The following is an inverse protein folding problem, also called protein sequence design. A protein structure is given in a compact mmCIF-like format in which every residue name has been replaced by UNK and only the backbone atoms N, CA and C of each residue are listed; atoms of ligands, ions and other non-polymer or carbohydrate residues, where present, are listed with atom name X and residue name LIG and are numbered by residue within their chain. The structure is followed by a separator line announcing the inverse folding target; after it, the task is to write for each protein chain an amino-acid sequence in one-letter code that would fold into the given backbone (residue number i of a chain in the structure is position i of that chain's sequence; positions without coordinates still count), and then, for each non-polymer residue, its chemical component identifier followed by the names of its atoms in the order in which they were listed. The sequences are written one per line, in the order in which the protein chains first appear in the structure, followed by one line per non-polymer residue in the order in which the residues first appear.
data_IF_953694899502
#
_entry.id   IF_953694899502
#
_cell.length_a   1.000
_cell.length_b   1.000
_cell.length_c   1.000
_cell.angle_alpha   90.00
_cell.angle_beta   90.00
_cell.angle_gamma   90.00
#
_symmetry.space_group_name_H-M   'P 1'
#
loop_
_entity.id
_entity.type
_entity.pdbx_description
1 polymer ?
#
# COMPACT_ATOMS: atom_id res chain seq x y z
N UNK A 1 5.32 31.36 10.89
CA UNK A 1 4.33 30.59 10.75
C UNK A 1 5.05 29.85 10.19
N UNK A 2 4.94 28.53 10.62
CA UNK A 2 5.55 26.90 9.33
C UNK A 2 5.01 27.33 8.29
N UNK A 3 5.58 26.60 7.23
CA UNK A 3 5.24 26.04 5.80
C UNK A 3 4.54 25.17 6.47
N UNK A 4 3.31 24.66 5.35
CA UNK A 4 2.22 23.95 5.46
C UNK A 4 3.10 21.96 5.24
N UNK A 5 4.75 22.34 5.02
CA UNK A 5 5.10 20.99 4.81
C UNK A 5 5.75 20.85 6.61
N UNK A 6 6.31 21.41 7.07
CA UNK A 6 6.85 21.74 8.31
C UNK A 6 5.21 21.76 9.10
N UNK A 7 4.18 21.87 8.99
CA UNK A 7 2.99 21.85 9.57
C UNK A 7 2.71 20.07 9.53
N UNK A 8 2.36 19.34 8.33
CA UNK A 8 2.33 18.14 8.39
C UNK A 8 3.55 16.96 9.19
N UNK A 9 4.56 17.83 9.20
CA UNK A 9 5.83 16.92 9.72
C UNK A 9 5.38 16.69 11.10
N UNK A 10 5.22 18.17 11.74
CA UNK A 10 4.74 18.61 13.03
C UNK A 10 3.54 17.63 13.75
N UNK A 11 2.89 17.53 12.35
CA UNK A 11 1.47 16.34 12.84
C UNK A 11 1.96 15.23 13.08
N UNK A 12 2.97 14.24 12.04
CA UNK A 12 3.21 13.46 11.91
C UNK A 12 4.20 13.02 13.32
N UNK A 13 4.91 13.96 14.01
CA UNK A 13 5.92 13.48 15.25
C UNK A 13 5.18 13.64 16.39
N UNK A 14 3.72 14.49 16.22
CA UNK A 14 2.62 14.57 17.31
C UNK A 14 2.15 13.02 17.65
N UNK A 15 1.38 12.97 16.39
CA UNK A 15 0.81 11.49 16.24
C UNK A 15 1.30 10.36 16.32
N UNK A 16 2.78 10.32 16.11
CA UNK A 16 3.57 9.12 16.58
C UNK A 16 4.37 8.92 17.89
N UNK A 17 4.20 10.17 18.49
CA UNK A 17 4.47 9.87 19.89
C UNK A 17 2.93 9.97 20.55
N UNK A 18 2.00 10.13 20.78
CA UNK A 18 0.70 9.77 21.07
C UNK A 18 0.29 8.36 21.12
N UNK A 19 0.58 7.54 19.35
CA UNK A 19 -0.04 6.42 19.51
C UNK A 19 0.42 5.55 20.49
N UNK A 20 1.69 5.51 21.12
CA UNK A 20 2.19 4.38 22.16
C UNK A 20 1.70 4.95 23.46
N UNK A 21 1.38 6.07 23.58
CA UNK A 21 0.39 6.66 24.51
C UNK A 21 -0.52 5.49 25.36
N UNK A 22 -0.91 4.69 24.75
CA UNK A 22 -2.01 3.89 24.72
C UNK A 22 -2.26 2.39 23.88
N UNK A 23 -2.48 1.48 24.30
CA UNK A 23 -2.54 0.22 23.52
C UNK A 23 -3.63 0.59 22.26
N UNK A 24 -5.04 1.11 22.35
CA UNK A 24 -6.03 1.56 21.71
C UNK A 24 -5.61 2.17 20.67
N UNK A 25 -5.17 3.62 20.64
CA UNK A 25 -4.48 3.80 19.83
C UNK A 25 -3.61 3.23 18.83
N UNK A 26 -2.44 2.69 19.42
CA UNK A 26 -1.77 1.91 18.77
C UNK A 26 -2.36 1.02 17.52
N UNK A 27 -3.63 -0.27 17.63
CA UNK A 27 -3.93 -1.21 17.49
C UNK A 27 -5.16 -0.14 16.56
N UNK A 28 -5.54 1.14 16.75
CA UNK A 28 -6.33 2.04 15.63
C UNK A 28 -5.26 2.22 14.66
N UNK A 29 -4.31 2.63 14.81
CA UNK A 29 -3.09 2.92 13.62
C UNK A 29 -3.14 1.84 12.69
N UNK A 30 -2.47 0.56 13.64
CA UNK A 30 -2.18 -1.17 13.21
C UNK A 30 -3.20 -1.40 11.76
N UNK A 31 -4.53 -0.92 12.37
CA UNK A 31 -6.02 -1.42 11.49
C UNK A 31 -5.78 -0.79 10.52
N UNK A 32 -5.51 0.25 10.16
CA UNK A 32 -5.41 1.51 9.61
C UNK A 32 -4.19 1.35 8.20
N UNK A 33 -3.02 0.93 8.87
CA UNK A 33 -2.42 0.69 8.29
C UNK A 33 -2.01 -0.80 7.52
N UNK A 34 -3.07 -1.91 8.24
CA UNK A 34 -3.37 -3.43 7.47
C UNK A 34 -4.01 -2.82 6.09
N UNK A 35 -4.68 -1.83 5.90
CA UNK A 35 -5.65 -1.82 4.66
C UNK A 35 -4.63 -1.01 3.79
N UNK A 36 -3.80 -0.07 4.36
CA UNK A 36 -3.06 0.68 3.49
C UNK A 36 -1.32 0.52 3.35
N UNK A 37 -1.06 -0.96 3.36
CA UNK A 37 -0.17 -1.89 3.61
C UNK A 37 0.74 -1.30 2.10
N UNK A 38 0.71 -0.79 1.57
CA UNK A 38 1.22 -0.57 0.01
C UNK A 38 1.97 0.79 0.88
N UNK A 39 1.69 2.12 1.32
CA UNK A 39 2.38 3.24 2.21
C UNK A 39 3.47 2.56 3.01
N UNK A 40 4.56 3.35 3.30
CA UNK A 40 5.25 3.31 3.91
C UNK A 40 4.92 3.94 5.33
N UNK A 41 5.58 3.78 6.46
CA UNK A 41 5.23 4.19 8.03
C UNK A 41 4.63 5.33 7.95
N UNK A 42 5.86 6.38 7.38
CA UNK A 42 5.72 8.10 7.82
C UNK A 42 3.98 8.25 6.92
N UNK A 43 3.51 7.68 5.74
CA UNK A 43 2.51 8.30 4.75
C UNK A 43 1.38 7.48 5.53
N UNK A 44 1.24 6.25 6.25
CA UNK A 44 0.37 5.32 6.85
C UNK A 44 0.09 6.47 7.67
N UNK A 45 0.98 6.71 8.66
CA UNK A 45 1.05 7.77 9.71
C UNK A 45 0.10 8.98 9.66
N UNK A 46 0.39 9.65 8.57
CA UNK A 46 0.25 10.96 7.95
C UNK A 46 -1.60 10.68 7.55
N UNK A 47 -2.00 9.30 6.85
CA UNK A 47 -3.43 8.97 6.67
C UNK A 47 -4.01 8.18 7.73
N UNK A 48 -3.42 7.79 8.60
CA UNK A 48 -4.47 7.87 10.37
C UNK A 48 -4.66 9.19 11.19
N UNK A 49 -3.56 9.96 10.99
CA UNK A 49 -3.46 11.26 11.51
C UNK A 49 -5.00 12.43 10.52
N UNK A 50 -5.52 11.63 9.54
CA UNK A 50 -6.04 13.04 8.47
C UNK A 50 -7.30 12.12 8.28
N UNK A 51 -6.92 10.90 8.34
CA UNK A 51 -8.69 10.24 8.17
C UNK A 51 -8.35 8.24 7.99
N UNK A 52 -8.49 7.96 9.19
CA UNK A 52 -8.32 6.89 9.88
C UNK A 52 -9.33 5.59 9.02
N UNK A 53 -9.90 6.22 8.45
CA UNK A 53 -11.42 5.26 8.26
C UNK A 53 -10.83 4.66 6.29
N UNK A 54 -9.60 5.28 5.89
CA UNK A 54 -9.32 5.34 4.95
C UNK A 54 -8.92 3.51 4.46
N UNK A 55 -9.35 3.47 2.74
CA UNK A 55 -9.57 1.77 2.46
C UNK A 55 -8.34 1.64 1.30
N UNK A 56 -8.41 2.43 0.45
CA UNK A 56 -7.75 2.18 -0.71
C UNK A 56 -7.52 4.00 -1.31
N UNK A 57 -6.28 4.45 -1.07
CA UNK A 57 -5.49 5.71 -1.56
C UNK A 57 -5.10 6.13 -2.80
N UNK A 58 -5.10 7.02 -3.36
CA UNK A 58 -4.25 7.46 -4.19
C UNK A 58 -4.08 8.46 -5.16
N UNK A 59 -3.61 9.00 -6.11
CA UNK A 59 -3.21 10.43 -6.16
C UNK A 59 -4.25 11.05 -7.40
N UNK A 60 -4.65 12.27 -7.24
CA UNK A 60 -5.60 12.74 -8.02
C UNK A 60 -5.50 11.83 -9.81
N UNK A 61 -4.52 11.76 -10.03
CA UNK A 61 -4.19 11.50 -11.68
C UNK A 61 -3.85 9.98 -11.85
N UNK A 62 -3.63 9.29 -10.72
CA UNK A 62 -4.11 7.49 -10.56
C UNK A 62 -5.36 7.58 -10.80
N UNK A 63 -6.09 8.34 -10.19
CA UNK A 63 -7.41 8.06 -9.94
C UNK A 63 -8.20 8.32 -11.56
N UNK A 64 -7.53 9.44 -12.07
CA UNK A 64 -8.37 10.20 -13.65
C UNK A 64 -7.77 9.29 -14.86
N UNK A 65 -6.55 8.94 -14.61
CA UNK A 65 -5.93 8.81 -15.99
C UNK A 65 -5.75 7.42 -16.03
N UNK A 66 -5.12 6.57 -14.96
CA UNK A 66 -5.40 5.05 -14.85
C UNK A 66 -6.29 4.49 -14.48
N UNK A 67 -7.69 4.83 -13.81
CA UNK A 67 -8.19 4.17 -13.02
C UNK A 67 -9.84 4.62 -13.92
N UNK A 68 -9.44 5.96 -14.79
CA UNK A 68 -10.67 6.71 -15.42
C UNK A 68 -12.13 6.72 -14.07
N UNK A 69 -11.26 7.37 -13.07
CA UNK A 69 -12.18 7.70 -11.90
C UNK A 69 -12.22 9.50 -11.46
N UNK A 70 -13.41 10.36 -11.60
CA UNK A 70 -13.43 11.73 -11.16
C UNK A 70 -13.33 11.56 -9.84
N UNK A 71 -12.13 12.53 -9.56
CA UNK A 71 -12.29 13.13 -7.72
C UNK A 71 -13.38 13.72 -7.73
N UNK A 72 -14.35 13.56 -6.87
CA UNK A 72 -16.02 14.20 -6.18
C UNK A 72 -15.02 15.95 -6.11
N UNK A 73 -16.22 17.02 -6.56
CA UNK A 73 -16.30 18.49 -6.42
C UNK A 73 -16.10 18.24 -4.57
N UNK A 74 -14.83 19.05 -3.80
CA UNK A 74 -15.99 19.13 -2.45
C UNK A 74 -15.05 18.11 -1.77
N UNK A 75 -14.42 17.12 -2.29
CA UNK A 75 -13.57 15.99 -1.65
C UNK A 75 -12.16 16.84 -0.94
N UNK A 76 -11.95 16.45 0.64
CA UNK A 76 -10.17 17.04 1.02
C UNK A 76 -9.77 15.67 0.81
N UNK A 77 -8.54 15.92 0.00
CA UNK A 77 -7.49 15.08 -0.31
C UNK A 77 -6.28 15.10 1.43
N UNK A 78 -5.83 13.86 1.66
CA UNK A 78 -5.00 13.41 2.58
C UNK A 78 -3.55 14.07 2.13
N UNK A 79 -3.27 14.54 2.91
CA UNK A 79 -1.57 15.58 2.60
C UNK A 79 -0.69 14.29 3.30
N UNK A 80 0.45 14.02 2.04
CA UNK A 80 1.82 13.55 2.58
C UNK A 80 2.61 14.02 2.37
N UNK A 81 3.79 13.80 3.33
CA UNK A 81 5.18 14.46 3.37
C UNK A 81 5.75 13.92 1.92
N UNK A 82 5.89 13.91 1.08
CA UNK A 82 7.51 13.03 0.32
C UNK A 82 8.53 13.60 0.69
N UNK A 83 9.39 12.80 1.36
CA UNK A 83 11.02 13.70 1.93
C UNK A 83 12.14 12.81 0.86
N UNK A 84 11.56 12.23 -0.91
CA UNK A 84 12.53 11.34 -1.16
C UNK A 84 13.67 12.34 -2.11
N UNK A 85 13.38 13.31 -2.50
CA UNK A 85 14.08 14.77 -3.08
C UNK A 85 14.98 15.76 -2.17
N UNK A 86 15.40 16.24 -2.55
CA UNK A 86 16.37 17.72 -1.93
C UNK A 86 15.58 18.34 -0.83
N UNK A 87 14.08 18.60 -1.37
CA UNK A 87 13.40 19.55 -0.64
C UNK A 87 12.01 19.01 -0.23
N UNK A 88 11.30 18.69 0.96
CA UNK A 88 10.17 18.51 1.27
C UNK A 88 8.94 18.42 0.27
N UNK A 89 7.97 17.58 -0.25
CA UNK A 89 7.40 18.03 -0.85
C UNK A 89 5.64 17.42 -0.44
N UNK A 90 4.72 18.45 -0.44
CA UNK A 90 3.26 18.18 -0.14
C UNK A 90 2.50 17.17 -1.52
N UNK A 91 2.05 15.93 -1.54
CA UNK A 91 1.43 15.47 -2.21
C UNK A 91 0.35 14.95 -1.83
N UNK A 92 -0.74 14.83 -2.68
CA UNK A 92 -2.27 14.70 -2.04
C UNK A 92 -3.22 13.42 -2.57
N UNK A 93 -3.37 12.77 -1.61
CA UNK A 93 -3.62 11.26 -2.30
C UNK A 93 -5.76 11.26 -1.56
N UNK A 94 -6.58 10.66 -2.42
CA UNK A 94 -7.70 10.40 -2.20
C UNK A 94 -8.09 9.37 -1.83
N UNK A 95 -9.58 8.67 -0.67
CA UNK A 95 -10.02 7.70 -0.86
C UNK A 95 -10.29 7.49 -1.92
N UNK A 96 -10.89 5.90 -2.55
CA UNK A 96 -11.94 5.81 -3.62
C UNK A 96 -13.09 5.87 -2.95
N UNK A 97 -13.45 6.55 -2.01
CA UNK A 97 -15.01 6.82 -1.62
C UNK A 97 -14.88 8.33 -2.03
N UNK A 98 -13.91 9.13 -1.88
CA UNK A 98 -13.90 10.53 -2.67
C UNK A 98 -14.25 10.35 -4.26
N UNK A 99 -14.39 9.05 -4.88
CA UNK A 99 -13.91 8.87 -6.71
C UNK A 99 -15.57 8.64 -6.99
N UNK A 100 -15.53 9.24 -7.85
CA UNK A 100 -17.10 8.95 -9.38
C UNK A 100 -16.68 7.80 -10.12
N UNK A 101 -17.22 7.43 -10.84
CA UNK A 101 -17.63 5.89 -11.85
C UNK A 101 -18.19 6.93 -12.82
N UNK A 102 -18.02 6.06 -14.22
CA UNK A 102 -17.78 5.91 -15.11
C UNK A 102 -17.92 4.80 -15.96
N UNK A 103 -18.40 4.20 -17.07
CA UNK A 103 -18.65 3.26 -18.30
C UNK A 103 -17.58 2.55 -18.00
N UNK A 104 -16.32 3.26 -18.38
CA UNK A 104 -14.71 2.47 -18.10
C UNK A 104 -13.87 2.58 -17.12
N UNK A 105 -14.67 3.21 -15.75
CA UNK A 105 -14.30 3.25 -14.78
C UNK A 105 -13.54 1.95 -14.38
N UNK A 106 -12.07 1.81 -14.05
CA UNK A 106 -12.02 0.76 -13.21
C UNK A 106 -12.20 0.68 -11.54
N UNK A 107 -12.35 -0.46 -11.10
CA UNK A 107 -12.82 -0.63 -9.72
C UNK A 107 -11.26 -1.19 -9.38
N UNK A 108 -10.75 -0.69 -7.84
CA UNK A 108 -9.14 -1.24 -7.41
C UNK A 108 -9.76 -2.25 -6.88
N UNK A 109 -8.41 -3.26 -7.09
CA UNK A 109 -8.77 -5.18 -6.82
C UNK A 109 -8.02 -4.68 -5.29
N UNK A 110 -9.09 -4.69 -4.48
CA UNK A 110 -9.15 -4.52 -3.43
C UNK A 110 -9.26 -6.25 -2.60
N UNK A 111 -8.10 -7.39 -2.66
CA UNK A 111 -8.80 -8.64 -1.87
C UNK A 111 -8.97 -8.46 -1.37
N UNK A 112 -10.18 -9.72 -0.55
CA UNK A 112 -10.45 -10.20 0.90
C UNK A 112 -10.09 -11.90 0.79
N UNK A 113 -10.03 -11.61 1.99
CA UNK A 113 -9.59 -13.45 2.62
C UNK A 113 -11.47 -14.04 2.77
N UNK A 114 -10.85 -15.15 2.00
CA UNK A 114 -12.02 -15.89 1.96
C UNK A 114 -11.68 -17.39 2.43
N UNK A 115 -12.85 -17.92 2.94
CA UNK A 115 -12.32 -19.60 3.16
C UNK A 115 -11.58 -20.19 2.09
N UNK A 116 -12.24 -20.27 1.09
CA UNK A 116 -11.42 -21.01 -0.34
C UNK A 116 -9.89 -20.78 -0.08
N UNK A 117 -9.86 -19.35 -0.06
CA UNK A 117 -7.88 -18.83 -0.16
C UNK A 117 -7.15 -19.18 1.02
N UNK A 118 -7.83 -19.85 2.20
CA UNK A 118 -7.12 -20.43 3.55
C UNK A 118 -5.83 -20.90 3.31
N UNK A 119 -6.13 -22.04 2.51
CA UNK A 119 -5.11 -23.73 2.26
C UNK A 119 -4.32 -22.97 1.42
N UNK A 120 -4.30 -21.96 -0.12
CA UNK A 120 -3.23 -21.79 -0.94
C UNK A 120 -2.27 -20.64 -0.05
N UNK A 121 -3.06 -19.82 0.55
CA UNK A 121 -1.98 -18.42 1.78
C UNK A 121 -1.35 -19.88 2.73
N UNK A 122 -2.29 -20.45 3.74
CA UNK A 122 -1.69 -21.13 4.48
C UNK A 122 0.25 -22.03 3.77
N UNK A 123 -0.33 -22.92 2.61
CA UNK A 123 1.13 -23.70 1.73
C UNK A 123 2.05 -22.48 1.79
N UNK A 124 1.27 -21.32 0.91
CA UNK A 124 2.62 -20.29 1.02
C UNK A 124 3.25 -19.58 1.91
N UNK A 125 2.44 -19.71 3.07
CA UNK A 125 3.11 -19.10 4.27
C UNK A 125 3.94 -19.76 4.76
N UNK A 126 3.55 -21.43 5.00
CA UNK A 126 5.05 -22.63 5.24
C UNK A 126 5.75 -22.65 3.97
N UNK A 127 5.69 -22.52 2.62
CA UNK A 127 6.93 -23.07 1.90
C UNK A 127 7.43 -21.61 2.10
N UNK A 128 7.29 -20.70 2.41
CA UNK A 128 8.47 -19.24 1.51
C UNK A 128 8.92 -18.54 3.25
N UNK A 129 7.84 -18.95 4.32
CA UNK A 129 8.80 -18.23 5.75
C UNK A 129 9.19 -19.87 6.46
N UNK A 130 8.88 -21.07 6.40
CA UNK A 130 9.05 -22.09 6.80
C UNK A 130 8.51 -22.12 8.40
N UNK A 131 7.19 -21.63 8.15
CA UNK A 131 6.64 -21.57 9.84
C UNK A 131 5.30 -23.03 9.70
N UNK A 132 4.94 -23.25 10.44
CA UNK A 132 3.76 -24.04 10.80
C UNK A 132 2.32 -23.26 11.79
N UNK A 133 1.64 -23.70 11.94
CA UNK A 133 0.77 -23.64 12.68
C UNK A 133 -0.65 -24.35 12.04
N UNK A 134 -1.31 -24.48 13.13
CA UNK A 134 -2.64 -25.52 13.19
C UNK A 134 -3.56 -24.19 12.54
N UNK A 135 -3.78 -23.07 12.44
CA UNK A 135 -4.53 -22.52 11.50
C UNK A 135 -4.04 -21.16 11.08
N UNK A 136 -4.40 -20.07 10.45
CA UNK A 136 -3.80 -19.23 9.48
C UNK A 136 -3.44 -18.03 10.50
N UNK A 137 -4.17 -18.05 11.94
CA UNK A 137 -3.72 -16.87 13.02
C UNK A 137 -2.32 -17.19 13.43
N UNK A 138 -2.42 -18.89 13.91
CA UNK A 138 -1.18 -18.71 14.60
C UNK A 138 0.18 -18.99 13.34
N UNK A 139 -0.15 -18.83 12.53
CA UNK A 139 1.02 -19.37 10.68
C UNK A 139 1.71 -17.73 10.64
N UNK A 140 0.63 -16.50 10.87
CA UNK A 140 0.70 -14.94 10.33
C UNK A 140 1.82 -15.19 12.21
N UNK A 141 1.26 -15.49 13.23
CA UNK A 141 2.51 -15.01 13.92
C UNK A 141 3.52 -15.96 14.20
N UNK A 142 3.87 -16.53 13.67
CA UNK A 142 4.99 -17.31 13.34
C UNK A 142 5.48 -16.28 12.30
N UNK A 143 4.50 -16.05 11.59
CA UNK A 143 6.04 -15.47 10.00
C UNK A 143 6.45 -14.28 10.64
N UNK A 144 5.72 -13.31 11.89
CA UNK A 144 5.81 -12.12 12.13
C UNK A 144 6.87 -12.09 13.42
N UNK A 145 6.83 -13.26 14.11
CA UNK A 145 7.54 -13.42 15.07
C UNK A 145 9.57 -13.66 14.42
N UNK A 146 9.41 -14.77 13.11
CA UNK A 146 10.94 -15.06 12.52
C UNK A 146 11.22 -13.49 11.70
N UNK A 147 10.47 -12.48 11.38
CA UNK A 147 10.68 -11.18 10.39
C UNK A 147 11.05 -10.54 11.32
N UNK A 148 10.36 -9.83 12.39
CA UNK A 148 10.83 -9.50 13.71
C UNK A 148 12.44 -9.68 13.97
N UNK A 149 12.75 -10.76 14.40
CA UNK A 149 14.15 -11.65 14.75
C UNK A 149 15.08 -11.36 13.50
N UNK A 150 14.46 -12.08 12.46
CA UNK A 150 15.66 -10.94 11.07
C UNK A 150 16.24 -9.56 11.08
N UNK A 151 14.41 -8.64 10.89
CA UNK A 151 14.68 -7.46 11.26
C UNK A 151 15.87 -6.65 11.94
N UNK A 152 15.44 -7.68 12.91
CA UNK A 152 16.39 -7.10 14.38
C UNK A 152 18.11 -7.33 13.86
N UNK A 153 18.27 -8.51 13.83
CA UNK A 153 19.60 -8.76 12.99
C UNK A 153 20.26 -8.39 12.15
N UNK A 154 19.50 -7.48 11.18
CA UNK A 154 20.18 -6.74 10.21
C UNK A 154 20.49 -5.36 10.37
N UNK A 155 19.16 -4.67 11.47
CA UNK A 155 19.07 -3.54 11.82
C UNK A 155 19.51 -3.09 13.03
N UNK A 156 19.82 -3.90 13.81
CA UNK A 156 20.65 -3.47 15.18
C UNK A 156 21.09 -2.35 15.71
N UNK A 157 22.61 -2.37 14.71
CA UNK A 157 23.33 -1.05 14.47
C UNK A 157 22.61 0.21 14.72
N UNK A 158 21.78 0.44 13.84
CA UNK A 158 21.34 1.59 13.63
C UNK A 158 19.65 1.70 14.79
N UNK A 159 19.42 0.88 15.19
CA UNK A 159 18.49 1.02 16.31
C UNK A 159 19.28 1.42 17.59
N UNK A 160 20.31 0.99 18.11
CA UNK A 160 20.88 1.09 19.07
C UNK A 160 21.63 2.39 19.08
N UNK A 161 21.36 3.03 18.17
CA UNK A 161 22.08 4.32 17.83
C UNK A 161 21.05 5.48 17.73
N UNK A 162 19.81 5.21 18.08
CA UNK A 162 18.33 6.33 17.85
C UNK A 162 17.69 5.82 19.80
N UNK A 163 18.65 5.37 20.36
CA UNK A 163 17.34 5.02 21.62
C UNK A 163 17.96 6.44 22.76
N UNK A 164 19.02 6.74 22.29
CA UNK A 164 19.34 8.31 23.23
C UNK A 164 17.82 8.89 23.12
N UNK A 165 17.54 9.19 24.64
CA UNK A 165 16.55 10.43 24.95
C UNK A 165 15.31 9.46 25.07
N UNK A 166 15.55 7.92 24.89
CA UNK A 166 13.92 6.97 24.87
C UNK A 166 14.07 6.41 26.36
N UNK A 167 13.00 5.75 26.61
CA UNK A 167 12.46 4.44 27.53
C UNK A 167 13.74 3.46 27.41
N UNK A 168 14.21 3.06 26.07
CA UNK A 168 15.08 1.75 25.69
C UNK A 168 16.57 2.53 26.12
N UNK A 169 17.16 4.02 26.78
CA UNK A 169 18.51 3.96 26.53
C UNK A 169 19.00 3.49 27.90
N UNK A 170 18.53 3.38 29.23
CA UNK A 170 18.88 2.39 29.91
C UNK A 170 18.97 1.21 29.57
N UNK A 171 18.91 0.53 28.48
CA UNK A 171 18.40 -0.75 28.85
C UNK A 171 20.05 -1.53 28.42
N UNK A 172 20.62 -2.60 28.07
CA UNK A 172 21.64 -3.03 27.52
C UNK A 172 21.15 -3.68 26.38
N UNK A 173 22.03 -3.87 25.17
CA UNK A 173 21.14 -4.76 23.97
C UNK A 173 20.64 -5.27 23.99
N UNK A 174 21.16 -6.49 24.46
CA UNK A 174 20.24 -7.53 24.90
C UNK A 174 18.52 -7.81 25.24
N UNK A 175 18.20 -6.89 26.44
CA UNK A 175 17.24 -6.34 26.63
C UNK A 175 16.36 -5.01 25.60
N UNK A 176 16.83 -4.49 24.73
CA UNK A 176 16.12 -3.54 23.92
C UNK A 176 16.29 -4.69 22.25
N UNK A 177 17.06 -5.69 22.54
CA UNK A 177 16.27 -6.79 21.40
C UNK A 177 14.93 -7.43 21.86
N UNK A 178 14.74 -8.06 23.04
CA UNK A 178 14.05 -8.43 23.73
C UNK A 178 12.73 -7.15 23.89
N UNK A 179 12.80 -5.97 23.78
CA UNK A 179 11.45 -5.11 23.47
C UNK A 179 10.82 -5.17 22.08
N UNK A 180 12.57 -4.62 20.89
CA UNK A 180 12.10 -4.66 19.73
C UNK A 180 11.46 -5.76 19.41
N UNK A 181 11.75 -6.81 19.32
CA UNK A 181 11.22 -8.16 18.92
C UNK A 181 9.59 -8.51 19.46
N UNK A 182 9.56 -7.80 20.54
CA UNK A 182 8.21 -8.49 21.24
C UNK A 182 7.22 -7.02 20.73
N UNK A 183 7.87 -5.89 20.47
CA UNK A 183 6.35 -4.62 20.14
C UNK A 183 6.29 -5.24 18.95
N UNK A 184 7.52 -5.63 17.59
CA UNK A 184 7.58 -5.79 15.93
C UNK A 184 6.53 -7.11 16.22
N UNK A 185 6.75 -8.17 16.99
CA UNK A 185 5.99 -9.51 16.81
C UNK A 185 4.33 -9.02 17.00
N UNK A 186 3.90 -8.69 18.22
CA UNK A 186 2.75 -8.19 18.04
C UNK A 186 2.44 -7.19 17.18
N UNK A 187 2.93 -6.34 16.94
CA UNK A 187 2.36 -5.29 15.95
C UNK A 187 2.13 -5.75 14.41
N UNK A 188 3.21 -6.64 14.01
CA UNK A 188 2.97 -7.14 13.00
C UNK A 188 2.13 -8.49 12.41
N UNK A 189 1.89 -9.07 13.40
CA UNK A 189 0.47 -10.19 13.73
C UNK A 189 -0.63 -9.75 13.95
N UNK A 190 -0.98 -8.51 15.05
CA UNK A 190 -1.94 -7.85 14.73
C UNK A 190 -2.78 -6.83 13.36
N UNK A 191 -1.20 -6.41 12.62
CA UNK A 191 -1.86 -5.56 11.39
C UNK A 191 -1.73 -7.07 10.09
N UNK A 192 -1.51 -8.37 10.17
CA UNK A 192 -1.60 -9.40 9.28
C UNK A 192 -2.97 -10.04 9.58
N UNK A 193 -3.14 -10.30 10.72
CA UNK A 193 -5.01 -10.49 11.23
C UNK A 193 -5.52 -9.85 10.64
N UNK A 194 -5.65 -8.45 10.88
CA UNK A 194 -6.65 -7.38 10.44
C UNK A 194 -7.06 -7.54 9.24
N UNK A 195 -5.96 -7.38 8.58
CA UNK A 195 -6.25 -7.37 6.93
C UNK A 195 -6.53 -8.75 6.05
N UNK A 196 -6.09 -9.51 6.80
CA UNK A 196 -6.65 -11.00 6.84
C UNK A 196 -8.14 -11.57 6.90
N UNK A 197 -9.09 -10.43 7.45
CA UNK A 197 -10.46 -10.11 7.88
C UNK A 197 -10.47 -11.21 9.53
N UNK A 198 -9.64 -11.48 9.98
CA UNK A 198 -9.74 -12.30 11.42
C UNK A 198 -9.95 -10.79 12.24
N UNK A 199 -10.47 -11.34 13.53
CA UNK A 199 -10.53 -10.40 14.44
C UNK A 199 -9.48 -10.24 15.85
N UNK A 200 -8.68 -9.21 15.36
CA UNK A 200 -7.42 -9.62 16.39
C UNK A 200 -7.39 -9.49 17.74
N UNK A 201 -8.68 -8.99 18.27
CA UNK A 201 -9.24 -8.66 19.57
C UNK A 201 -9.37 -10.24 20.58
N UNK A 202 -9.79 -11.26 19.26
CA UNK A 202 -9.80 -12.75 20.15
C UNK A 202 -8.28 -12.91 20.48
N UNK A 203 -7.06 -12.69 20.17
CA UNK A 203 -5.96 -13.01 20.26
C UNK A 203 -5.18 -12.41 21.09
N UNK A 204 -5.15 -10.98 21.29
CA UNK A 204 -4.61 -9.61 21.74
C UNK A 204 -4.95 -9.72 22.74
N UNK A 205 -4.56 -8.95 24.24
CA UNK A 205 -4.89 -8.57 24.93
C UNK A 205 -3.61 -7.07 25.44
N UNK A 206 -4.17 -6.14 26.15
CA UNK A 206 -4.01 -5.00 26.44
C UNK A 206 -2.33 -5.49 27.01
N UNK A 207 -1.96 -6.54 27.64
CA UNK A 207 -0.58 -6.92 28.27
C UNK A 207 0.22 -7.53 27.05
N UNK A 208 -0.19 -7.83 25.69
CA UNK A 208 0.64 -8.29 25.31
C UNK A 208 1.03 -6.95 24.05
N UNK A 209 1.09 -5.67 24.26
CA UNK A 209 1.31 -4.64 23.90
C UNK A 209 2.09 -3.85 24.80
N UNK A 210 2.59 -4.47 25.82
CA UNK A 210 3.36 -3.52 26.90
C UNK A 210 5.01 -3.09 26.39
N UNK A 211 5.35 -3.98 25.20
CA UNK A 211 7.27 -3.46 25.02
C UNK A 211 6.86 -2.09 24.04
N UNK A 212 5.71 -1.77 23.69
CA UNK A 212 5.07 -0.48 22.46
C UNK A 212 5.40 0.66 23.21
N UNK A 213 5.65 0.65 24.75
CA UNK A 213 5.40 1.57 25.47
C UNK A 213 6.70 2.40 25.69
N UNK A 214 7.66 1.67 25.54
CA UNK A 214 9.42 1.78 25.36
C UNK A 214 9.84 2.32 24.07
N UNK A 215 8.74 1.97 22.93
CA UNK A 215 9.09 3.67 21.89
C UNK A 215 8.06 4.71 21.97
N UNK A 216 8.86 4.95 22.96
CA UNK A 216 8.20 6.99 23.04
C UNK A 216 8.77 8.12 22.49
N UNK A 217 9.78 7.88 22.02
CA UNK A 217 10.44 9.01 21.03
C UNK A 217 10.04 9.31 19.75
N UNK A 218 10.09 10.17 18.81
CA UNK A 218 10.12 10.14 17.16
C UNK A 218 10.47 9.18 16.58
N UNK A 219 12.08 8.80 16.85
CA UNK A 219 12.86 8.27 16.29
C UNK A 219 12.64 6.25 16.92
N UNK A 220 12.66 6.16 17.51
CA UNK A 220 12.17 4.72 18.32
C UNK A 220 10.98 4.62 17.64
N UNK A 221 10.01 5.40 18.20
CA UNK A 221 8.62 4.75 17.47
C UNK A 221 8.86 4.81 15.47
N UNK A 222 8.85 5.71 14.83
CA UNK A 222 10.10 5.88 13.59
C UNK A 222 10.31 4.23 12.95
N UNK A 223 11.29 4.03 13.99
CA UNK A 223 12.02 2.51 13.50
C UNK A 223 11.42 0.95 13.91
N UNK A 224 10.33 1.02 14.79
CA UNK A 224 9.32 0.07 15.29
C UNK A 224 8.57 0.21 14.13
N UNK A 225 7.76 1.49 13.59
CA UNK A 225 6.79 1.93 12.67
C UNK A 225 7.25 1.25 11.46
N UNK A 226 8.60 1.31 10.85
CA UNK A 226 9.65 1.39 9.75
C UNK A 226 9.79 -0.05 9.77
N UNK A 227 9.93 -1.34 10.41
CA UNK A 227 9.98 -2.78 10.72
C UNK A 227 8.36 -2.96 10.44
N UNK A 228 7.55 -2.62 11.58
CA UNK A 228 6.26 -3.01 11.26
C UNK A 228 5.28 -2.61 9.56
N UNK A 229 5.93 -1.78 9.05
CA UNK A 229 5.19 -1.75 7.41
C UNK A 229 5.91 -2.18 6.75
N UNK A 230 7.11 -2.65 6.63
CA UNK A 230 7.33 -2.99 5.81
C UNK A 230 7.75 -4.29 5.67
N UNK A 231 7.87 -5.39 6.90
CA UNK A 231 7.22 -6.86 6.89
C UNK A 231 5.64 -7.26 6.82
N UNK A 232 4.78 -5.82 7.02
CA UNK A 232 3.52 -6.07 6.72
C UNK A 232 3.81 -5.80 5.16
N UNK A 233 4.16 -5.10 4.49
CA UNK A 233 3.98 -5.08 3.06
C UNK A 233 4.72 -6.17 2.18
N UNK A 234 5.52 -7.06 2.78
CA UNK A 234 6.30 -7.97 2.14
C UNK A 234 5.07 -8.91 2.29
N UNK A 235 4.29 -9.58 3.32
CA UNK A 235 4.00 -10.62 3.24
C UNK A 235 2.46 -10.44 2.98
N UNK A 236 1.75 -8.91 3.16
CA UNK A 236 0.37 -8.85 2.51
C UNK A 236 0.50 -8.70 0.98
N UNK A 237 1.37 -8.21 0.59
CA UNK A 237 1.74 -8.33 -1.13
C UNK A 237 1.81 -9.98 -1.48
N UNK A 238 2.16 -10.87 -0.79
CA UNK A 238 2.79 -12.16 -1.20
C UNK A 238 1.06 -12.96 -1.20
N UNK A 239 0.40 -12.48 0.00
CA UNK A 239 -0.69 -13.61 0.29
C UNK A 239 -1.71 -12.52 -1.04
N UNK A 240 -1.69 -11.27 -1.08
CA UNK A 240 -2.50 -10.79 -2.63
C UNK A 240 -2.04 -11.45 -3.69
N UNK A 241 -0.88 -11.49 -3.80
CA UNK A 241 -0.18 -12.64 -5.39
C UNK A 241 -1.01 -13.86 -5.19
N UNK A 242 -0.93 -14.57 -4.39
CA UNK A 242 -1.41 -15.88 -3.99
C UNK A 242 -2.88 -16.12 -4.56
N UNK A 243 -3.37 -14.75 -3.78
CA UNK A 243 -4.79 -15.04 -4.18
C UNK A 243 -5.17 -14.49 -5.09
N UNK A 244 -4.72 -13.64 -5.87
CA UNK A 244 -5.34 -13.39 -7.17
C UNK A 244 -4.13 -14.76 -8.51
N UNK A 245 -3.76 -15.48 -8.10
CA UNK A 245 -3.49 -16.70 -8.91
C UNK A 245 -3.95 -17.77 -8.90
N UNK A 246 -4.65 -18.01 -7.29
CA UNK A 246 -5.84 -18.82 -7.07
C UNK A 246 -7.23 -18.60 -8.02
N UNK A 247 -7.56 -17.03 -8.04
CA UNK A 247 -8.90 -16.72 -8.86
C UNK A 247 -8.74 -17.02 -10.30
N UNK A 248 -7.20 -16.77 -10.81
CA UNK A 248 -7.17 -17.01 -12.39
C UNK A 248 -7.24 -18.58 -12.89
N UNK A 249 -6.60 -19.41 -11.80
CA UNK A 249 -6.44 -20.63 -12.01
C UNK A 249 -7.94 -21.24 -12.16
N UNK A 250 -8.91 -20.84 -11.04
CA UNK A 250 -9.95 -20.99 -11.06
C UNK A 250 -11.16 -20.77 -12.02
N UNK A 251 -10.88 -19.83 -12.68
CA UNK A 251 -11.35 -18.87 -13.91
C UNK A 251 -10.83 -19.91 -15.07
N UNK A 252 -9.89 -20.25 -15.31
CA UNK A 252 -9.17 -21.02 -16.30
C UNK A 252 -9.99 -22.70 -16.48
N UNK A 253 -10.04 -23.33 -14.78
CA UNK A 253 -10.52 -24.73 -15.01
C UNK A 253 -11.87 -24.43 -15.42
N UNK A 254 -12.87 -23.17 -14.97
CA UNK A 254 -14.24 -22.93 -15.21
C UNK A 254 -14.38 -22.97 -16.77
N UNK A 255 -13.46 -22.49 -17.50
CA UNK A 255 -13.76 -22.22 -18.98
C UNK A 255 -13.42 -23.21 -20.16
N UNK A 256 -12.20 -24.28 -19.06
CA UNK A 256 -11.37 -25.62 -19.81
C UNK A 256 -12.71 -26.30 -20.05
N UNK A 257 -13.59 -26.74 -18.53
CA UNK A 257 -14.47 -27.71 -18.13
C UNK A 257 -16.16 -27.23 -19.21
N UNK A 258 -16.07 -25.60 -19.45
CA UNK A 258 -17.16 -25.34 -20.23
C UNK A 258 -17.25 -25.44 -21.54
N UNK A 259 -16.15 -25.99 -22.13
CA UNK A 259 -15.57 -26.43 -23.56
C UNK A 259 -15.25 -27.78 -23.70
N UNK A 260 -14.90 -28.68 -22.54
CA UNK A 260 -14.86 -30.02 -22.60
C UNK A 260 -16.67 -30.44 -23.05
N UNK A 261 -17.92 -29.28 -21.87
CA UNK A 261 -19.14 -29.49 -21.62
C UNK A 261 -19.58 -29.66 -23.14
N UNK A 262 -19.08 -28.54 -24.30
CA UNK A 262 -19.62 -28.42 -25.25
C UNK A 262 -19.31 -29.84 -26.09
N UNK A 263 -18.05 -30.41 -26.16
CA UNK A 263 -17.82 -31.65 -26.84
C UNK A 263 -18.10 -33.33 -26.54
N UNK A 264 -19.16 -32.89 -25.96
CA UNK A 264 -20.37 -34.23 -25.58
C UNK A 264 -21.63 -33.98 -25.93
N UNK A 265 -21.92 -33.91 -27.61
CA UNK A 265 -22.77 -34.07 -27.84
C UNK A 265 -23.28 -34.51 -29.64
N UNK A 266 -22.55 -35.58 -30.11
CA UNK A 266 -22.36 -35.88 -31.71
C UNK A 266 -23.74 -36.60 -32.05
N UNK A 267 -24.86 -36.44 -30.91
CA UNK A 267 -26.13 -37.00 -31.22
C UNK A 267 -27.57 -35.76 -31.84
N UNK A 268 -27.73 -35.16 -32.32
CA UNK A 268 -28.55 -34.56 -33.47
C UNK A 268 -28.38 -34.26 -34.61
N UNK A 269 -27.79 -34.58 -35.70
CA UNK A 269 -27.98 -34.21 -36.98
C UNK A 269 -29.51 -33.82 -37.25
N UNK A 270 -30.04 -33.04 -37.40
CA UNK A 270 -30.91 -32.45 -38.11
C UNK A 270 -30.64 -32.49 -39.32
N UNK A 271 -31.42 -33.14 -40.79
CA UNK A 271 -31.45 -32.92 -41.73
C UNK A 271 -31.47 -31.45 -42.03
N UNK A 272 -31.10 -30.67 -43.08
CA UNK A 272 -31.68 -29.36 -43.45
C UNK A 272 -32.67 -30.46 -44.65
N UNK A 273 -33.35 -29.21 -44.65
CA UNK A 273 -34.54 -29.58 -45.80
C UNK A 273 -34.31 -29.04 -46.86
N UNK A 274 -33.49 -29.44 -47.99
CA UNK A 274 -33.48 -28.71 -49.38
C UNK A 274 -34.61 -28.29 -50.38
N UNK A 275 -35.14 -27.08 -50.75
CA UNK A 275 -36.03 -26.94 -51.41
C UNK A 275 -35.11 -27.39 -52.58
N UNK A 276 -35.99 -27.85 -53.97
CA UNK A 276 -35.76 -28.30 -54.74
C UNK A 276 -36.00 -27.12 -55.91
N UNK A 277 -35.51 -27.03 -57.02
CA UNK A 277 -35.87 -25.74 -58.11
C UNK A 277 -35.56 -26.58 -59.50
N UNK A 278 -36.67 -26.72 -59.84
CA UNK A 278 -36.72 -27.15 -61.45
C UNK A 278 -36.17 -26.09 -62.29
N UNK A 279 -35.75 -26.02 -63.27
CA UNK A 279 -35.95 -25.03 -64.35
C UNK A 279 -34.67 -26.19 -65.69
N UNK A 280 -35.89 -26.53 -66.54
CA UNK A 280 -35.94 -27.03 -67.50
C UNK A 280 -35.28 -25.77 -68.55
N UNK A 281 -33.95 -26.32 -69.52
CA UNK A 281 -34.44 -25.80 -70.94
C UNK A 281 -32.79 -26.54 -71.49
N UNK A 282 -32.91 -27.00 -72.66
CA UNK A 282 -32.29 -27.86 -73.59
C UNK A 282 -30.89 -26.98 -74.49
N UNK A 283 -30.06 -27.85 -75.33
CA UNK A 283 -29.28 -27.92 -76.24
C UNK A 283 -27.70 -27.53 -75.80
N UNK A 284 -26.92 -28.59 -76.75
CA UNK A 284 -25.28 -28.72 -76.55
C UNK A 284 -24.88 -28.27 -77.43
N UNK A 285 -23.52 -28.17 -78.30
CA UNK A 285 -22.58 -28.87 -78.05
C UNK A 285 -21.08 -27.96 -78.36
N UNK A 286 -19.85 -28.08 -77.49
CA UNK A 286 -18.78 -27.61 -77.99
C UNK A 286 -17.45 -27.36 -77.34
N UNK A 287 -16.80 -28.28 -77.70
CA UNK A 287 -15.19 -28.28 -77.57
C UNK A 287 -14.00 -28.57 -76.18
N UNK A 288 -13.42 -29.65 -76.20
CA UNK A 288 -12.35 -29.83 -75.39
C UNK A 288 -11.32 -29.51 -76.10
N UNK A 289 -10.25 -29.33 -75.33
CA UNK A 289 -9.02 -29.12 -75.36
C UNK A 289 -7.96 -28.88 -73.54
N UNK A 290 -7.83 -29.99 -73.29
CA UNK A 290 -6.30 -30.30 -72.98
C UNK A 290 -5.18 -29.24 -72.81
N UNK A 291 -4.81 -30.28 -71.23
CA UNK A 291 -3.80 -30.23 -70.47
C UNK A 291 -2.41 -29.30 -70.39
N UNK A 292 -1.78 -28.83 -68.89
CA UNK A 292 -0.78 -29.03 -68.27
C UNK A 292 -0.71 -28.08 -67.33
N UNK A 293 0.19 -28.64 -66.23
CA UNK A 293 1.00 -29.12 -65.96
C UNK A 293 1.23 -29.24 -64.13
N UNK A 294 1.35 -30.38 -63.70
CA UNK A 294 1.57 -30.64 -61.97
C UNK A 294 2.99 -30.07 -61.04
N UNK A 295 1.81 -29.55 -60.28
CA UNK A 295 3.40 -29.29 -59.22
C UNK A 295 2.94 -29.75 -57.79
N UNK A 296 3.85 -30.45 -56.92
CA UNK A 296 3.75 -31.50 -55.91
C UNK A 296 3.98 -31.32 -54.14
N UNK A 297 3.25 -32.23 -53.75
CA UNK A 297 3.33 -32.20 -52.19
C UNK A 297 4.89 -32.49 -51.75
N UNK A 298 5.16 -32.07 -50.80
CA UNK A 298 5.97 -32.96 -50.18
C UNK A 298 7.02 -31.73 -49.43
N UNK A 299 7.15 -32.25 -47.87
CA UNK A 299 7.62 -31.70 -46.49
C UNK A 299 9.37 -32.49 -46.50
N UNK A 300 10.05 -32.59 -45.63
CA UNK A 300 10.34 -31.32 -44.36
C UNK A 300 12.10 -31.42 -44.21
N UNK A 301 12.23 -30.73 -43.37
CA UNK A 301 14.07 -30.51 -42.37
C UNK A 301 13.91 -29.92 -41.22
N UNK A 302 13.83 -30.77 -40.31
CA UNK A 302 14.58 -30.92 -38.97
C UNK A 302 16.34 -30.43 -38.92
N UNK A 303 16.97 -29.98 -37.78
CA UNK A 303 16.68 -30.10 -36.26
C UNK A 303 17.56 -29.41 -35.32
N UNK A 304 17.11 -29.57 -34.25
CA UNK A 304 17.58 -29.31 -32.36
C UNK A 304 18.24 -28.46 -32.52
N UNK A 305 18.76 -28.24 -30.88
CA UNK A 305 19.27 -27.57 -29.94
C UNK A 305 20.19 -28.48 -30.07
N UNK A 306 21.56 -27.51 -28.93
CA UNK A 306 22.06 -27.96 -27.50
C UNK A 306 22.02 -27.16 -26.48
N UNK A 307 22.48 -27.96 -25.71
CA UNK A 307 22.64 -27.24 -24.17
C UNK A 307 23.61 -27.09 -23.34
N UNK A 308 23.74 -26.28 -22.37
CA UNK A 308 24.64 -26.15 -21.20
C UNK A 308 26.03 -25.06 -20.57
N UNK A 309 25.73 -24.22 -19.68
CA UNK A 309 26.37 -24.17 -18.76
C UNK A 309 28.09 -23.46 -18.97
N UNK A 310 28.08 -22.10 -18.71
CA UNK A 310 28.97 -21.76 -18.15
C UNK A 310 28.83 -20.19 -18.05
N UNK A 311 29.45 -19.57 -16.22
CA UNK A 311 29.62 -18.99 -15.53
C UNK A 311 29.99 -17.83 -16.07
N UNK A 312 29.69 -16.62 -15.51
CA UNK A 312 30.47 -15.62 -14.91
C UNK A 312 29.32 -15.00 -14.38
N UNK A 313 30.01 -14.18 -12.85
CA UNK A 313 28.93 -13.01 -11.89
C UNK A 313 29.81 -11.41 -12.51
N UNK A 314 29.43 -10.46 -11.51
CA UNK A 314 30.15 -9.45 -11.59
C UNK A 314 29.79 -7.97 -12.46
N UNK A 315 29.19 -6.87 -11.81
CA UNK A 315 29.27 -6.23 -10.58
C UNK A 315 28.12 -5.28 -10.41
N UNK A 316 28.44 -4.96 -9.16
CA UNK A 316 27.50 -4.04 -8.41
C UNK A 316 28.22 -2.31 -8.70
N UNK A 317 27.92 -1.06 -8.58
CA UNK A 317 29.01 0.02 -8.89
C UNK A 317 29.08 0.25 -7.29
N UNK A 318 29.95 0.52 -7.51
CA UNK A 318 31.08 0.94 -5.99
C UNK A 318 30.83 2.41 -6.06
N UNK A 319 31.62 2.13 -4.18
CA UNK A 319 31.45 3.10 -3.07
C UNK A 319 32.85 4.30 -4.10
N UNK A 320 32.35 5.46 -3.85
CA UNK A 320 33.77 6.52 -3.69
C UNK A 320 33.76 6.88 -2.29
N UNK A 321 35.26 6.34 -2.37
CA UNK A 321 35.63 6.58 -0.86
C UNK A 321 37.06 7.23 -0.87
N UNK A 322 37.03 8.72 -1.15
CA UNK A 322 38.49 9.16 -0.96
C UNK A 322 39.26 9.43 0.86
N UNK A 323 40.26 8.93 0.82
CA UNK A 323 41.12 9.15 2.19
C UNK A 323 42.11 10.53 1.25
N UNK A 324 43.07 10.90 2.20
CA UNK A 324 43.57 11.39 3.54
C UNK A 324 43.69 12.58 3.19
N UNK A 325 44.02 13.39 4.44
CA UNK A 325 45.42 14.11 4.81
C UNK A 325 44.64 14.99 6.10
N UNK A 326 45.52 14.88 7.30
CA UNK A 326 46.11 14.91 8.68
C UNK A 326 47.55 15.55 8.66
N UNK A 327 47.96 16.18 9.31
CA UNK A 327 48.22 17.13 10.27
C UNK A 327 48.24 18.30 10.86
N UNK A 328 48.10 18.58 12.20
CA UNK A 328 48.85 19.69 12.89
C UNK A 328 49.04 21.07 13.33
N UNK A 329 48.56 21.32 14.39
CA UNK A 329 48.49 22.68 15.18
C UNK A 329 47.56 23.10 15.40
N UNK A 330 47.11 22.97 17.05
CA UNK A 330 47.39 23.59 18.38
C UNK A 330 46.79 24.97 18.79
N UNK A 331 46.30 24.38 19.97
CA UNK A 331 46.65 26.23 21.44
C UNK A 331 44.91 26.49 21.26
N UNK A 332 44.44 26.48 22.61
CA UNK A 332 43.76 27.47 23.30
C UNK A 332 42.28 26.97 24.26
N UNK A 333 42.14 26.03 25.07
CA UNK A 333 41.13 26.57 25.91
C UNK A 333 41.50 28.28 27.00
N UNK A 334 41.45 28.67 27.79
CA UNK A 334 39.94 28.07 28.60
C UNK A 334 38.85 29.51 28.59
N UNK A 335 37.70 28.90 29.86
CA UNK A 335 37.12 29.57 30.86
C UNK A 335 36.63 31.22 30.47
N UNK A 336 35.70 30.50 31.57
CA UNK A 336 34.31 32.01 31.12
C UNK A 336 33.08 31.35 32.53
N UNK A 337 33.31 31.02 34.01
CA UNK A 337 32.24 30.54 35.07
C UNK A 337 31.46 32.42 35.14
N UNK A 338 30.69 31.83 35.63
CA UNK A 338 29.40 33.35 36.66
C UNK A 338 28.58 32.53 37.47
N UNK A 339 28.18 32.73 38.38
CA UNK A 339 27.80 32.34 39.43
C UNK A 339 26.55 33.37 39.14
N UNK A 340 25.17 33.19 39.98
CA UNK A 340 24.28 33.89 40.98
C UNK A 340 24.08 34.64 40.46
N UNK A 341 22.29 35.20 41.07
CA UNK A 341 21.44 34.82 42.26
C UNK A 341 20.41 35.20 42.42
N UNK A 342 19.22 34.50 43.18
CA UNK A 342 17.75 34.66 44.03
C UNK A 342 16.98 35.85 43.55
N UNK A 343 16.03 35.86 43.74
CA UNK A 343 14.62 36.80 43.61
C UNK A 343 13.60 36.78 43.93
N UNK A 344 13.01 35.73 45.15
CA UNK A 344 11.16 36.10 45.49
C UNK A 344 10.60 36.97 45.28
N UNK A 345 9.18 36.70 44.97
CA UNK A 345 8.24 37.10 46.17
C UNK A 345 6.89 36.92 45.18
N UNK A 346 5.99 35.97 45.78
CA UNK A 346 4.64 36.06 45.74
C UNK A 346 3.79 37.34 45.26
N UNK A 347 2.23 36.87 45.09
CA UNK A 347 0.86 37.34 45.25
C UNK A 347 -0.30 36.23 44.73
N UNK A 348 -1.68 36.25 45.33
CA UNK A 348 -2.74 35.44 46.07
C UNK A 348 -3.65 35.56 44.88
N UNK A 349 -4.41 34.31 44.93
CA UNK A 349 -5.93 34.20 44.18
C UNK A 349 -7.16 34.65 44.72
N UNK A 350 -7.80 34.91 44.17
CA UNK A 350 -8.84 34.29 43.26
C UNK A 350 -10.17 34.95 43.09
N UNK A 351 -10.58 35.20 42.25
CA UNK A 351 -12.06 34.99 42.18
C UNK A 351 -13.41 34.25 41.14
N UNK A 352 -14.33 33.54 41.99
CA UNK A 352 -15.30 32.36 40.87
C UNK A 352 -16.13 33.67 40.16
N UNK A 353 -17.19 32.78 39.50
CA UNK A 353 -19.07 32.37 38.89
C UNK A 353 -18.52 33.28 37.20
N UNK A 354 -19.35 32.28 36.74
CA UNK A 354 -20.36 31.14 36.81
C UNK A 354 -21.13 31.13 35.37
N UNK A 355 -21.16 30.08 34.55
CA UNK A 355 -22.34 29.93 33.52
C UNK A 355 -24.01 29.88 34.10
N UNK A 356 -25.00 29.68 33.43
CA UNK A 356 -24.76 29.44 32.00
C UNK A 356 -25.73 30.46 30.90
N UNK A 357 -26.04 30.43 29.50
CA UNK A 357 -27.56 30.10 29.13
C UNK A 357 -27.77 30.85 28.20
N UNK A 358 -28.03 30.67 27.05
CA UNK A 358 -28.73 30.77 25.46
C UNK A 358 -29.50 31.81 25.35
N UNK A 359 -29.36 32.92 23.83
CA UNK A 359 -30.37 33.65 23.49
C UNK A 359 -30.45 33.56 21.93
N UNK A 360 -31.11 32.69 21.45
CA UNK A 360 -31.56 32.93 19.95
C UNK A 360 -32.01 34.48 19.43
N UNK A 361 -31.41 34.94 18.89
CA UNK A 361 -32.21 35.37 16.78
C UNK A 361 -31.54 36.16 15.94
N UNK A 362 -31.40 36.20 15.17
CA UNK A 362 -30.83 37.69 14.21
C UNK A 362 -30.73 36.76 12.99
N UNK A 363 -31.68 36.85 11.74
CA UNK A 363 -31.17 36.78 10.05
C UNK A 363 -30.51 37.93 10.08
N UNK A 364 -29.32 37.23 9.39
CA UNK A 364 -28.59 38.35 8.79
C UNK A 364 -27.72 37.81 7.55
N UNK A 365 -28.36 37.99 6.33
CA UNK A 365 -27.40 38.28 5.30
C UNK A 365 -26.18 39.00 5.48
N UNK A 366 -25.46 38.06 5.24
CA UNK A 366 -23.75 38.97 5.32
C UNK A 366 -22.67 37.75 4.83
N UNK A 367 -22.11 37.75 3.19
CA UNK A 367 -21.50 37.01 2.71
C UNK A 367 -20.03 37.51 3.74
N UNK A 368 -19.63 36.70 4.13
CA UNK A 368 -18.31 36.62 5.07
C UNK A 368 -17.47 35.31 4.36
N UNK A 369 -16.35 36.14 3.20
CA UNK A 369 -15.73 35.12 2.77
C UNK A 369 -14.55 35.02 3.94
N UNK A 370 -14.13 34.11 3.94
CA UNK A 370 -13.22 34.12 5.33
C UNK A 370 -12.84 32.20 5.52
N UNK A 371 -11.97 32.12 4.60
CA UNK A 371 -10.76 30.97 4.74
C UNK A 371 -11.24 29.58 5.12
N UNK A 372 -11.41 28.85 4.17
CA UNK A 372 -10.36 27.48 4.28
C UNK A 372 -10.64 26.81 2.76
N UNK A 373 -11.06 27.16 1.60
CA UNK A 373 -11.58 26.62 -0.15
C UNK A 373 -10.68 26.85 -1.04
N UNK A 374 -9.13 26.90 -0.65
CA UNK A 374 -8.32 27.32 -1.75
C UNK A 374 -7.50 26.18 -2.05
N UNK A 375 -8.03 24.75 -2.09
CA UNK A 375 -7.79 23.60 -2.60
C UNK A 375 -8.30 22.84 -3.85
N UNK A 376 -9.80 23.47 -4.24
CA UNK A 376 -10.39 22.86 -5.81
C UNK A 376 -9.84 24.17 -6.75
N UNK A 377 -9.44 25.21 -6.72
CA UNK A 377 -9.04 25.80 -7.40
C UNK A 377 -7.79 25.50 -8.70
N UNK A 378 -6.63 24.61 -7.98
CA UNK A 378 -5.94 23.71 -8.35
C UNK A 378 -6.14 22.61 -9.59
N UNK A 379 -7.37 22.11 -9.28
CA UNK A 379 -8.11 21.02 -9.84
C UNK A 379 -9.43 21.47 -11.06
N UNK A 380 -9.61 20.81 -11.81
CA UNK A 380 -10.02 20.46 -12.60
C UNK A 380 -11.72 20.34 -12.17
N UNK A 381 -12.85 20.84 -12.84
CA UNK A 381 -13.84 21.07 -12.40
C UNK A 381 -15.19 19.28 -12.79
N UNK A 382 -15.66 19.05 -11.93
CA UNK A 382 -15.88 17.37 -12.31
C UNK A 382 -16.21 17.33 -13.90
N UNK A 383 -17.40 18.87 -14.29
CA UNK A 383 -17.42 18.53 -15.70
C UNK A 383 -16.46 18.44 -16.81
N UNK A 384 -15.15 19.39 -15.96
CA UNK A 384 -14.27 19.02 -17.11
C UNK A 384 -13.36 17.74 -16.70
N UNK A 385 -12.92 17.17 -15.79
CA UNK A 385 -12.72 16.04 -15.54
C UNK A 385 -13.37 14.76 -16.61
N UNK A 386 -14.85 14.41 -16.44
CA UNK A 386 -15.25 13.64 -17.16
C UNK A 386 -14.91 13.91 -18.15
N UNK A 387 -15.26 14.98 -18.98
CA UNK A 387 -15.27 15.23 -20.50
C UNK A 387 -13.10 14.63 -20.77
N UNK A 388 -12.13 15.11 -20.28
CA UNK A 388 -11.06 14.89 -20.28
C UNK A 388 -10.89 13.16 -20.00
N UNK A 389 -11.80 12.26 -19.20
CA UNK A 389 -11.56 10.98 -18.96
C UNK A 389 -12.56 10.40 -19.77
N UNK A 390 -13.79 10.96 -20.75
CA UNK A 390 -14.51 10.37 -21.78
C UNK A 390 -13.51 10.89 -23.33
N UNK A 391 -13.15 11.90 -23.58
CA UNK A 391 -11.84 11.91 -24.66
C UNK A 391 -11.38 10.74 -24.64
N UNK A 392 -10.25 10.67 -23.55
CA UNK A 392 -9.29 9.63 -23.74
C UNK A 392 -9.88 8.21 -23.73
N UNK A 393 -11.32 7.62 -23.23
CA UNK A 393 -11.91 6.93 -23.71
C UNK A 393 -12.55 6.45 -25.21
N UNK A 394 -12.76 7.58 -25.69
CA UNK A 394 -12.93 7.56 -27.04
C UNK A 394 -12.11 7.03 -28.27
N UNK A 395 -11.98 5.24 -28.67
CA UNK A 395 -11.23 5.20 -29.59
C UNK A 395 -10.76 5.70 -30.78
N UNK A 396 -12.06 6.70 -31.37
CA UNK A 396 -11.36 7.84 -32.27
C UNK A 396 -10.78 8.96 -31.90
N UNK A 397 -10.21 8.70 -31.40
CA UNK A 397 -9.27 9.87 -30.73
C UNK A 397 -7.70 9.25 -30.19
N UNK A 398 -7.22 8.01 -30.14
CA UNK A 398 -6.33 7.11 -29.80
C UNK A 398 -4.92 7.57 -31.16
N UNK A 399 -4.00 8.70 -30.49
CA UNK A 399 -2.80 8.72 -31.75
C UNK A 399 -2.34 7.42 -32.04
N UNK A 400 -1.77 7.22 -33.27
CA UNK A 400 -1.37 6.11 -33.68
C UNK A 400 0.01 6.18 -33.51
#
# INVERSE_FOLDING_TARGET
MPSKTEFYRQMADHVATQLTGSWQEWAGFLTTAARLYKYPFHEQLLIYAQRPDATACAEYDLWNEKMGRYVRRGSKGIALVDDSGDRPRLRYVFDVSDTGTREHSRTPWLWKMKEAYQEPVSAMLERNYEVSGDNLAQQLEAVAHKLAGEYWNEHRQDLLYIVDDSFLEEYDEFNIEVQFKAAATVSISYALMSRCGLKPERYFTHEDFMAIFDFNTPATIGALGTAVSQINQQVLRQIGVTIRNYEREQLAERSNHHEESHELHPERRLPDSRPEAERTADEAPGQVRQDAESIPEGTPSHPLQPAADEREAVPAPHRDRRDRTEPSGADDAPAGERRGRDGAAESQRPHEVGGPDEHLQGTGRGDSDGGAYSQLSFFLSENEQIRIIDERADPKVAPI
#
